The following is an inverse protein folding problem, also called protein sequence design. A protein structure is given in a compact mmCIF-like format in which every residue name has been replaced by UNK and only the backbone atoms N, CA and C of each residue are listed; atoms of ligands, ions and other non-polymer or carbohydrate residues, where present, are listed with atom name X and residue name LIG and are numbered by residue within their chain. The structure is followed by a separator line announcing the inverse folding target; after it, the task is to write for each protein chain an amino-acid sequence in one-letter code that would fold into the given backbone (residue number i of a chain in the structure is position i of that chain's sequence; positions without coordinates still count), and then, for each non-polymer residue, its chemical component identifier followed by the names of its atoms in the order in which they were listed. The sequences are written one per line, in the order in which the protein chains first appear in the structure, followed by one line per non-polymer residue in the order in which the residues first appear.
data_IF_976299122690
#
_entry.id   IF_976299122690
#
_cell.length_a   1.000
_cell.length_b   1.000
_cell.length_c   1.000
_cell.angle_alpha   90.00
_cell.angle_beta   90.00
_cell.angle_gamma   90.00
#
_symmetry.space_group_name_H-M   'P 1'
#
loop_
_entity.id
_entity.type
_entity.pdbx_description
1 polymer ?
#
# COMPACT_ATOMS: atom_id res chain seq x y z
N UNK A 1 -24.46 41.22 -16.34
CA UNK A 1 -23.99 42.12 -15.79
C UNK A 1 -24.65 42.34 -14.47
N UNK A 2 -24.01 42.44 -13.23
CA UNK A 2 -24.59 43.16 -12.19
C UNK A 2 -23.18 42.92 -11.16
N UNK A 3 -22.62 43.91 -10.91
CA UNK A 3 -21.63 44.00 -9.57
C UNK A 3 -22.33 44.49 -8.29
N UNK A 4 -21.69 44.07 -7.57
CA UNK A 4 -21.35 44.93 -6.12
C UNK A 4 -20.68 44.35 -4.94
N UNK A 5 -19.26 45.14 -4.91
CA UNK A 5 -18.70 45.25 -3.68
C UNK A 5 -18.77 45.38 -2.13
N UNK A 6 -18.47 44.85 -0.99
CA UNK A 6 -18.30 45.44 -0.08
C UNK A 6 -17.51 44.34 0.72
N UNK A 7 -16.08 45.00 0.80
CA UNK A 7 -14.87 45.63 1.77
C UNK A 7 -15.40 45.41 3.26
N UNK A 8 -14.35 44.49 3.81
CA UNK A 8 -14.76 44.17 5.74
C UNK A 8 -13.14 43.66 6.14
N UNK A 9 -12.52 44.96 6.64
CA UNK A 9 -11.89 44.84 7.84
C UNK A 9 -10.45 44.03 7.92
N UNK A 10 -9.79 45.27 7.82
CA UNK A 10 -8.39 44.57 8.43
C UNK A 10 -7.99 44.41 9.81
N UNK A 11 -7.63 43.59 10.61
CA UNK A 11 -7.45 43.58 12.05
C UNK A 11 -6.13 43.05 11.68
N UNK A 12 -5.13 43.57 12.35
CA UNK A 12 -3.48 43.30 12.72
C UNK A 12 -3.37 42.78 14.03
N UNK A 13 -2.89 41.37 14.21
CA UNK A 13 -2.02 41.13 15.92
C UNK A 13 -0.88 40.11 15.70
N UNK A 14 0.21 40.82 15.24
CA UNK A 14 1.17 40.07 15.43
C UNK A 14 1.37 39.66 16.76
N UNK A 15 1.40 38.26 17.41
CA UNK A 15 2.15 38.07 18.21
C UNK A 15 3.46 37.45 18.07
N UNK A 16 4.52 38.63 18.24
CA UNK A 16 5.83 38.23 18.45
C UNK A 16 6.01 37.71 20.14
N UNK A 17 6.41 36.22 19.66
CA UNK A 17 7.40 36.07 20.93
C UNK A 17 8.54 34.87 20.50
N UNK A 18 9.65 35.39 20.30
CA UNK A 18 10.92 35.36 20.97
C UNK A 18 11.29 34.09 21.46
N UNK A 19 12.14 33.36 21.48
CA UNK A 19 12.49 32.25 21.86
C UNK A 19 13.89 31.77 20.84
N UNK A 20 15.19 32.47 21.04
CA UNK A 20 16.08 32.47 19.97
C UNK A 20 17.00 30.74 20.11
N UNK A 21 17.54 30.75 18.83
CA UNK A 21 18.98 30.00 18.18
C UNK A 21 19.28 28.98 19.40
N UNK A 22 20.17 27.96 19.12
CA UNK A 22 20.52 27.23 17.99
C UNK A 22 20.32 25.78 18.12
N UNK A 23 20.85 24.44 17.07
CA UNK A 23 22.16 24.18 16.45
C UNK A 23 21.53 23.52 15.00
N UNK A 24 22.75 24.07 14.16
CA UNK A 24 22.74 23.36 12.55
C UNK A 24 22.22 22.04 12.39
N UNK A 25 21.48 21.40 11.56
CA UNK A 25 22.34 20.62 10.20
C UNK A 25 21.07 20.72 9.13
N UNK A 26 21.69 20.97 7.87
CA UNK A 26 21.22 20.70 6.36
C UNK A 26 19.91 20.11 5.80
N UNK A 27 19.89 20.99 4.74
CA UNK A 27 18.28 21.24 3.70
C UNK A 27 18.11 19.39 3.03
N UNK A 28 16.86 19.23 2.95
CA UNK A 28 16.57 18.65 1.12
C UNK A 28 14.92 18.46 1.19
N UNK A 29 14.30 18.91 0.75
CA UNK A 29 12.53 19.07 0.11
C UNK A 29 11.98 18.25 0.29
N UNK A 30 10.93 18.33 0.70
CA UNK A 30 9.92 17.76 -0.31
C UNK A 30 8.42 18.28 -0.78
N UNK A 31 8.11 18.13 -2.08
CA UNK A 31 6.71 17.93 -2.49
C UNK A 31 5.64 17.65 -1.84
N UNK A 32 4.39 18.34 -2.13
CA UNK A 32 3.13 18.23 -1.37
C UNK A 32 2.31 16.86 -1.43
N UNK A 33 1.94 16.49 -0.15
CA UNK A 33 1.88 14.86 0.06
C UNK A 33 0.49 14.84 0.08
N UNK A 34 -0.73 14.50 -0.75
CA UNK A 34 -2.14 14.62 -0.67
C UNK A 34 -2.25 13.51 0.78
N UNK A 35 -3.57 13.96 1.38
CA UNK A 35 -4.07 13.24 2.75
C UNK A 35 -4.80 12.62 1.87
N UNK A 36 -4.65 10.89 2.54
CA UNK A 36 -5.29 9.82 2.23
C UNK A 36 -5.76 9.39 3.34
N UNK A 37 -6.93 9.46 3.35
CA UNK A 37 -7.99 9.00 4.79
C UNK A 37 -7.44 7.52 5.20
N UNK A 38 -7.11 7.35 6.44
CA UNK A 38 -6.41 6.04 7.47
C UNK A 38 -7.94 5.74 7.78
N UNK A 39 -8.60 4.76 7.44
CA UNK A 39 -9.96 3.87 8.00
C UNK A 39 -9.09 2.89 8.37
N UNK A 40 -9.11 2.73 9.88
CA UNK A 40 -8.62 2.65 10.72
C UNK A 40 -9.39 0.81 10.70
N UNK A 41 -9.34 -0.12 10.20
CA UNK A 41 -9.53 -1.64 10.11
C UNK A 41 -9.88 -1.96 11.31
N UNK A 42 -10.61 -2.75 12.19
CA UNK A 42 -10.16 -3.33 13.36
C UNK A 42 -9.86 -4.62 12.65
N UNK A 43 -8.99 -5.01 13.03
CA UNK A 43 -8.10 -6.35 12.71
C UNK A 43 -8.83 -7.22 13.54
N UNK A 44 -9.85 -8.18 13.13
CA UNK A 44 -10.10 -9.55 13.94
C UNK A 44 -8.88 -10.66 13.20
N UNK A 45 -8.64 -11.51 14.51
CA UNK A 45 -8.13 -12.81 13.99
C UNK A 45 -8.69 -13.65 12.92
N UNK A 46 -8.37 -13.26 11.66
CA UNK A 46 -8.54 -14.10 10.48
C UNK A 46 -7.61 -15.31 10.97
N UNK A 47 -8.30 -16.27 10.25
CA UNK A 47 -7.19 -17.79 10.42
C UNK A 47 -5.85 -17.36 9.43
N UNK A 48 -5.37 -17.18 9.07
CA UNK A 48 -4.05 -16.59 8.13
C UNK A 48 -3.29 -18.48 7.71
N UNK A 49 -3.43 -18.69 7.09
CA UNK A 49 -2.84 -20.18 6.40
C UNK A 49 -1.84 -19.82 5.60
N UNK A 50 -0.64 -19.72 5.47
CA UNK A 50 0.26 -19.58 4.55
C UNK A 50 0.96 -20.96 4.21
N UNK A 51 1.45 -21.09 2.79
CA UNK A 51 1.40 -22.08 2.14
C UNK A 51 2.81 -21.60 1.22
N UNK A 52 3.58 -22.29 1.68
CA UNK A 52 5.34 -22.15 0.17
C UNK A 52 4.78 -22.43 -0.99
N UNK A 53 5.70 -22.33 -1.76
CA UNK A 53 5.40 -22.82 -3.11
C UNK A 53 7.17 -22.17 -4.19
N UNK A 54 7.47 -23.09 -4.21
CA UNK A 54 8.50 -23.29 -5.07
C UNK A 54 8.44 -23.00 -6.44
N UNK A 55 8.31 -21.93 -7.57
CA UNK A 55 8.50 -22.54 -9.27
C UNK A 55 9.91 -22.09 -9.89
N UNK A 56 9.92 -22.33 -11.00
CA UNK A 56 10.98 -22.04 -11.98
C UNK A 56 10.61 -21.01 -12.76
N UNK A 57 11.48 -20.60 -13.46
CA UNK A 57 11.02 -19.41 -14.32
C UNK A 57 10.11 -20.14 -15.73
N UNK A 58 9.25 -19.67 -15.71
CA UNK A 58 8.13 -20.31 -16.93
C UNK A 58 7.45 -21.28 -16.41
N UNK A 59 7.49 -21.73 -15.58
CA UNK A 59 6.71 -22.83 -15.01
C UNK A 59 5.27 -22.18 -14.52
N UNK A 60 4.30 -22.62 -14.01
CA UNK A 60 3.00 -22.53 -14.08
C UNK A 60 2.28 -23.30 -13.09
N UNK A 61 2.12 -22.70 -12.26
CA UNK A 61 0.51 -23.53 -10.80
C UNK A 61 -0.74 -22.57 -10.86
N UNK A 62 -1.62 -23.86 -10.48
CA UNK A 62 -2.89 -23.50 -10.14
C UNK A 62 -3.23 -23.40 -8.58
N UNK A 63 -3.35 -22.56 -7.80
CA UNK A 63 -3.97 -22.31 -6.48
C UNK A 63 -5.16 -22.58 -5.71
N UNK A 64 -5.28 -22.60 -5.23
CA UNK A 64 -7.10 -22.66 -4.51
C UNK A 64 -7.23 -21.64 -3.86
N UNK A 65 -8.25 -20.99 -3.75
CA UNK A 65 -9.10 -19.82 -3.46
C UNK A 65 -9.59 -18.74 -4.40
N UNK A 66 -10.39 -18.03 -4.12
CA UNK A 66 -10.85 -16.83 -4.68
C UNK A 66 -10.20 -15.43 -4.67
N UNK A 67 -10.28 -14.19 -4.97
CA UNK A 67 -10.19 -12.99 -5.08
C UNK A 67 -8.63 -13.22 -4.46
N UNK A 68 -7.96 -13.38 -5.42
CA UNK A 68 -5.97 -13.49 -5.92
C UNK A 68 -6.02 -11.67 -5.73
N UNK A 69 -4.95 -11.39 -4.82
CA UNK A 69 -4.21 -10.04 -4.84
C UNK A 69 -2.72 -10.46 -4.79
N UNK A 70 -1.45 -9.83 -5.39
CA UNK A 70 -0.83 -10.23 -4.70
C UNK A 70 -0.12 -8.87 -3.92
N UNK A 71 0.51 -8.87 -2.54
CA UNK A 71 0.87 -8.40 -1.51
C UNK A 71 1.87 -8.45 -1.63
N UNK A 72 2.74 -7.24 -1.20
CA UNK A 72 4.16 -6.45 -1.47
C UNK A 72 4.20 -6.32 -3.02
N UNK A 73 5.85 -6.78 -2.55
CA UNK A 73 6.47 -6.11 -4.31
C UNK A 73 6.36 -7.00 -5.13
N UNK A 74 6.02 -6.43 -6.45
CA UNK A 74 5.45 -7.04 -7.62
C UNK A 74 6.79 -7.51 -8.91
N UNK A 75 7.06 -8.46 -7.73
CA UNK A 75 8.60 -8.66 -8.86
C UNK A 75 9.09 -9.86 -10.41
N UNK A 76 8.12 -10.56 -9.87
CA UNK A 76 8.48 -11.67 -10.76
C UNK A 76 7.65 -12.81 -11.04
N UNK A 77 5.96 -12.70 -10.87
CA UNK A 77 5.29 -13.64 -11.19
C UNK A 77 3.82 -12.80 -11.53
N UNK A 78 3.26 -13.46 -13.08
CA UNK A 78 1.98 -13.76 -13.20
C UNK A 78 0.55 -13.71 -12.19
N UNK A 79 -0.11 -13.16 -12.60
CA UNK A 79 -1.40 -13.66 -11.39
C UNK A 79 -2.39 -13.24 -11.99
N UNK A 80 -3.34 -14.45 -12.15
CA UNK A 80 -4.77 -14.00 -13.03
C UNK A 80 -5.74 -13.79 -11.74
N UNK A 81 -6.77 -14.15 -12.36
CA UNK A 81 -8.31 -13.85 -11.59
C UNK A 81 -8.32 -15.15 -10.90
N UNK A 82 -8.42 -16.14 -11.90
CA UNK A 82 -8.77 -17.98 -11.55
C UNK A 82 -7.31 -18.21 -10.62
N UNK A 83 -6.47 -17.97 -10.50
CA UNK A 83 -5.71 -18.20 -9.40
C UNK A 83 -4.32 -19.03 -10.09
N UNK A 84 -4.38 -19.34 -11.20
CA UNK A 84 -3.21 -19.11 -12.52
C UNK A 84 -1.78 -18.73 -11.46
N UNK A 85 -0.65 -18.83 -11.23
CA UNK A 85 0.40 -18.35 -10.66
C UNK A 85 1.75 -18.76 -11.74
N UNK A 86 2.23 -17.34 -12.57
CA UNK A 86 3.32 -18.00 -13.42
C UNK A 86 4.75 -17.40 -13.09
N UNK A 87 5.80 -17.91 -12.54
CA UNK A 87 7.18 -17.44 -12.90
C UNK A 87 7.84 -16.64 -14.06
N UNK A 88 7.74 -15.62 -13.35
CA UNK A 88 8.10 -15.00 -15.15
C UNK A 88 10.22 -14.37 -14.35
N UNK A 89 10.01 -13.77 -13.40
CA UNK A 89 11.99 -13.58 -12.70
C UNK A 89 11.97 -14.20 -11.51
N UNK A 90 13.41 -14.61 -11.04
CA UNK A 90 13.38 -14.73 -10.18
C UNK A 90 13.06 -13.83 -8.78
N UNK A 91 13.00 -14.21 -7.73
CA UNK A 91 12.47 -13.35 -7.27
C UNK A 91 11.48 -14.21 -5.90
N UNK A 92 11.17 -13.48 -4.97
CA UNK A 92 9.61 -14.32 -3.56
C UNK A 92 8.71 -12.87 -4.02
N UNK A 93 7.58 -13.67 -3.73
CA UNK A 93 6.26 -12.62 -3.67
C UNK A 93 5.35 -13.44 -3.31
N UNK A 94 4.43 -12.55 -2.28
CA UNK A 94 3.37 -13.00 -1.63
C UNK A 94 2.03 -13.26 -2.43
N UNK A 95 1.20 -13.83 -2.69
CA UNK A 95 -0.36 -13.84 -3.30
C UNK A 95 -1.17 -13.98 -2.18
N UNK A 96 -1.79 -13.71 -2.06
CA UNK A 96 -3.13 -13.10 -0.84
C UNK A 96 -4.36 -13.82 -1.56
N UNK A 97 -5.14 -14.64 -1.44
CA UNK A 97 -6.31 -15.18 -1.70
C UNK A 97 -7.61 -15.31 -0.57
N UNK A 98 -8.86 -15.59 -0.58
CA UNK A 98 -9.76 -16.32 0.42
C UNK A 98 -10.43 -17.48 -0.02
N UNK A 99 -10.07 -18.42 1.25
CA UNK A 99 -10.63 -19.53 1.00
C UNK A 99 -12.01 -19.79 0.86
N UNK A 100 -12.62 -20.74 0.47
CA UNK A 100 -14.47 -21.17 0.58
C UNK A 100 -14.77 -21.15 1.74
N UNK A 101 -14.05 -21.40 2.86
CA UNK A 101 -14.43 -21.15 4.48
C UNK A 101 -14.35 -19.93 5.08
N UNK A 102 -14.06 -18.77 4.34
CA UNK A 102 -13.76 -17.46 4.14
C UNK A 102 -12.26 -16.82 5.40
N UNK A 103 -11.62 -18.09 5.04
CA UNK A 103 -9.94 -17.49 5.87
C UNK A 103 -9.33 -17.15 4.63
N UNK A 104 -8.26 -16.21 5.17
CA UNK A 104 -7.35 -15.67 4.65
C UNK A 104 -5.88 -16.95 3.40
N UNK A 105 -5.64 -17.27 2.83
CA UNK A 105 -4.72 -17.81 2.49
C UNK A 105 -3.26 -17.23 1.56
N UNK A 106 -2.64 -17.30 2.26
CA UNK A 106 -1.04 -16.40 1.96
C UNK A 106 0.28 -17.82 1.20
N UNK A 107 -0.18 -17.07 0.21
CA UNK A 107 1.23 -18.21 -1.06
C UNK A 107 2.00 -17.24 -0.91
N UNK A 108 3.11 -18.55 -0.29
CA UNK A 108 4.91 -17.53 -0.98
C UNK A 108 5.19 -18.07 -2.16
N UNK A 109 5.23 -17.08 -2.94
CA UNK A 109 5.90 -18.25 -4.20
C UNK A 109 7.05 -17.69 -4.32
N UNK A 110 8.32 -18.94 -4.11
CA UNK A 110 9.76 -18.33 -4.44
C UNK A 110 10.25 -19.44 -5.89
N UNK A 111 10.54 -17.66 -6.75
CA UNK A 111 10.89 -18.33 -7.78
C UNK A 111 12.15 -18.52 -8.23
N UNK A 112 12.79 -19.38 -8.91
CA UNK A 112 14.43 -19.97 -8.94
C UNK A 112 14.82 -20.22 -10.33
#
# INVERSE_FOLDING_TARGET
MKKKLITGLLTVVACFTVGSTSFAATATTPSPSATSAETSNVITLADQISVPISLRVGESITVAGSNFWISGDYGGIYLNQQGLIIGLSPGVCTVVGYLPNGDTVLYTVTVR
#
